data_IF_641346349224
#
_entry.id   IF_641346349224
#
_cell.length_a   1.000
_cell.length_b   1.000
_cell.length_c   1.000
_cell.angle_alpha   90.00
_cell.angle_beta   90.00
_cell.angle_gamma   90.00
#
_symmetry.space_group_name_H-M   'P 1'
#
loop_
_entity.id
_entity.type
_entity.pdbx_description
1 polymer ?
#
# COMPACT_ATOMS: atom_id res chain seq x y z
N UNK A 1 11.36 0.37 11.61
CA UNK A 1 10.25 0.59 10.36
C UNK A 1 9.09 0.46 10.70
N UNK A 2 7.92 1.22 11.34
CA UNK A 2 6.72 0.57 11.48
C UNK A 2 5.82 1.83 11.00
N UNK A 3 5.68 1.94 9.42
CA UNK A 3 4.91 2.45 8.43
C UNK A 3 3.67 1.13 8.48
N UNK A 4 1.91 1.41 8.10
CA UNK A 4 1.41 0.60 8.12
C UNK A 4 1.27 -0.26 6.65
N UNK A 5 1.80 -0.33 5.99
CA UNK A 5 2.17 -1.02 5.14
C UNK A 5 3.13 -2.40 5.59
N UNK A 6 4.26 -2.22 6.52
CA UNK A 6 5.03 -2.96 6.99
C UNK A 6 4.28 -3.83 8.01
N UNK A 7 3.08 -3.16 8.72
CA UNK A 7 2.73 -3.68 9.87
C UNK A 7 1.75 -4.94 9.20
N UNK A 8 1.14 -4.46 8.25
CA UNK A 8 0.19 -5.41 7.36
C UNK A 8 0.91 -6.38 6.52
N UNK A 9 2.24 -6.28 6.21
CA UNK A 9 2.67 -7.15 5.62
C UNK A 9 3.44 -8.32 6.75
N UNK A 10 3.82 -7.72 7.84
CA UNK A 10 4.03 -8.71 8.86
C UNK A 10 2.40 -9.52 9.11
N UNK A 11 1.67 -9.02 9.57
CA UNK A 11 0.33 -9.10 9.91
C UNK A 11 -0.08 -10.07 9.16
N UNK A 12 0.43 -10.10 7.75
CA UNK A 12 0.32 -11.05 6.70
C UNK A 12 0.73 -12.48 6.61
N UNK A 13 2.12 -12.30 6.64
CA UNK A 13 3.33 -13.41 7.05
C UNK A 13 2.94 -14.02 8.33
N UNK A 14 2.42 -13.60 9.59
CA UNK A 14 2.10 -14.13 10.56
C UNK A 14 0.84 -15.01 10.92
N UNK A 15 -0.35 -14.80 9.83
CA UNK A 15 -1.70 -15.46 9.17
C UNK A 15 -1.07 -16.61 8.84
N UNK A 16 -0.44 -15.95 7.99
CA UNK A 16 0.14 -17.34 6.90
C UNK A 16 1.02 -18.90 7.78
N UNK A 17 1.66 -18.27 9.64
CA UNK A 17 2.39 -19.08 9.43
C UNK A 17 1.38 -19.89 10.60
N UNK A 18 0.82 -19.10 11.25
CA UNK A 18 -0.37 -19.74 11.92
C UNK A 18 -1.33 -20.66 10.88
N UNK A 19 -1.33 -20.31 9.75
CA UNK A 19 -1.75 -21.28 8.89
C UNK A 19 -1.68 -22.41 8.80
N UNK A 20 -0.06 -22.29 8.17
CA UNK A 20 0.59 -23.10 7.99
C UNK A 20 0.97 -24.42 8.87
N UNK A 21 1.30 -23.65 10.03
CA UNK A 21 1.43 -24.73 11.52
C UNK A 21 0.23 -25.82 11.79
N UNK A 22 -1.27 -24.96 11.77
CA UNK A 22 -2.53 -25.36 11.92
C UNK A 22 -2.35 -26.70 11.29
N UNK A 23 -2.15 -27.02 9.89
CA UNK A 23 -1.94 -27.98 9.17
C UNK A 23 -1.01 -28.67 9.16
N UNK A 24 0.32 -28.62 9.64
CA UNK A 24 1.06 -29.17 10.38
C UNK A 24 0.60 -29.87 11.64
N UNK A 25 0.24 -28.91 12.37
CA UNK A 25 -0.13 -29.32 14.18
C UNK A 25 -1.01 -30.77 14.32
N UNK A 26 -2.29 -30.86 13.11
CA UNK A 26 -2.90 -32.12 13.12
C UNK A 26 -2.15 -33.63 12.70
N UNK A 27 -0.82 -33.63 12.67
CA UNK A 27 0.00 -34.81 12.69
C UNK A 27 1.22 -34.37 13.87
N UNK A 28 1.43 -33.03 13.89
CA UNK A 28 2.99 -32.77 14.59
C UNK A 28 2.22 -31.34 15.45
N UNK A 29 1.96 -31.46 16.70
CA UNK A 29 1.39 -30.73 17.68
C UNK A 29 2.25 -29.40 18.14
N UNK A 30 3.56 -30.31 18.28
CA UNK A 30 4.39 -29.72 18.91
C UNK A 30 5.12 -28.73 17.84
N UNK A 31 4.49 -28.15 16.77
CA UNK A 31 4.86 -26.80 15.89
C UNK A 31 3.98 -25.51 16.51
N UNK A 32 3.13 -26.11 17.57
CA UNK A 32 2.16 -25.30 17.88
C UNK A 32 3.09 -24.29 19.25
N UNK A 33 3.74 -25.22 20.04
CA UNK A 33 4.46 -24.73 20.96
C UNK A 33 5.84 -24.11 20.86
N UNK A 34 6.46 -24.82 19.73
CA UNK A 34 7.67 -23.75 18.92
C UNK A 34 7.12 -22.65 18.40
N UNK A 35 6.25 -22.12 17.96
CA UNK A 35 5.82 -20.92 16.91
C UNK A 35 5.10 -20.50 18.72
N UNK A 36 4.21 -20.68 19.36
CA UNK A 36 4.05 -19.96 20.30
C UNK A 36 5.29 -19.60 21.39
N UNK A 37 5.94 -19.88 21.39
CA UNK A 37 7.28 -19.89 22.47
C UNK A 37 8.19 -18.72 21.28
N UNK A 38 7.83 -18.21 20.22
CA UNK A 38 8.33 -17.57 19.49
C UNK A 38 7.16 -15.71 19.71
N UNK A 39 6.61 -16.08 19.93
CA UNK A 39 5.46 -14.59 20.38
C UNK A 39 5.25 -14.61 21.52
N UNK A 40 4.98 -15.89 22.50
CA UNK A 40 5.40 -15.35 23.75
C UNK A 40 5.93 -16.29 24.80
N UNK A 41 7.55 -15.80 24.83
CA UNK A 41 8.65 -16.45 25.15
C UNK A 41 8.56 -16.60 26.78
N UNK A 42 7.90 -15.32 27.61
CA UNK A 42 7.52 -15.82 29.00
C UNK A 42 6.07 -16.02 29.00
N UNK A 43 5.93 -17.42 29.91
CA UNK A 43 4.65 -18.74 29.76
C UNK A 43 3.62 -17.95 29.68
N UNK A 44 3.05 -16.51 29.68
CA UNK A 44 1.78 -15.78 30.58
C UNK A 44 1.64 -14.12 29.52
N UNK A 45 0.76 -14.40 28.94
CA UNK A 45 -1.01 -14.46 29.58
C UNK A 45 -1.94 -13.65 28.89
N UNK A 46 -1.62 -14.05 27.00
CA UNK A 46 -2.50 -14.11 25.85
C UNK A 46 -2.58 -15.62 25.21
N UNK A 47 -1.82 -16.38 26.43
CA UNK A 47 -1.88 -18.03 26.35
C UNK A 47 -3.43 -18.78 26.69
N UNK A 48 -4.22 -18.25 27.16
CA UNK A 48 -5.89 -18.86 27.82
C UNK A 48 -6.69 -18.85 25.97
N UNK A 49 -6.89 -18.07 25.59
CA UNK A 49 -7.48 -17.99 24.42
C UNK A 49 -6.74 -19.20 23.34
N UNK A 50 -5.86 -18.59 23.33
CA UNK A 50 -4.49 -19.85 22.42
C UNK A 50 -4.65 -20.98 22.99
N UNK A 51 -4.38 -21.78 24.34
CA UNK A 51 -4.98 -22.69 24.84
C UNK A 51 -6.26 -23.20 24.81
N UNK A 52 -7.39 -22.51 24.62
CA UNK A 52 -8.70 -23.31 24.81
C UNK A 52 -9.15 -23.14 23.22
N UNK A 53 -8.79 -22.68 22.34
CA UNK A 53 -8.80 -22.83 20.73
C UNK A 53 -8.33 -24.42 20.12
N UNK A 54 -6.28 -24.23 20.67
CA UNK A 54 -5.77 -25.18 20.88
C UNK A 54 -6.54 -26.18 21.20
N UNK A 55 -7.26 -26.46 22.41
CA UNK A 55 -7.95 -27.56 23.20
C UNK A 55 -9.10 -27.54 22.03
N UNK A 56 -9.84 -27.15 21.44
CA UNK A 56 -10.99 -27.26 20.60
C UNK A 56 -10.66 -27.63 19.12
N UNK A 57 -9.60 -27.58 19.03
CA UNK A 57 -8.96 -27.95 17.41
C UNK A 57 -8.77 -26.90 16.38
N UNK A 58 -9.09 -25.80 17.02
CA UNK A 58 -9.02 -24.23 16.63
C UNK A 58 -7.84 -23.72 16.39
N UNK A 59 -6.64 -24.09 15.90
CA UNK A 59 -5.06 -23.85 15.95
C UNK A 59 -4.89 -22.55 15.27
N UNK A 60 -6.09 -22.29 13.95
CA UNK A 60 -5.48 -20.74 13.19
C UNK A 60 -6.25 -19.65 14.70
N UNK A 61 -7.29 -20.11 15.09
CA UNK A 61 -7.82 -19.16 15.97
C UNK A 61 -7.14 -18.68 16.89
N UNK A 62 -6.50 -20.08 17.30
CA UNK A 62 -5.02 -19.94 18.39
C UNK A 62 -3.71 -19.35 18.18
N UNK A 63 -3.38 -19.24 16.87
CA UNK A 63 -2.30 -18.55 16.52
C UNK A 63 -2.91 -16.77 16.67
N UNK A 64 -3.72 -16.78 16.00
CA UNK A 64 -4.50 -15.24 16.16
C UNK A 64 -4.36 -14.59 16.97
N UNK A 65 -4.89 -15.43 17.81
CA UNK A 65 -4.70 -14.72 19.47
C UNK A 65 -3.41 -13.93 19.90
N UNK A 66 -2.55 -14.63 19.60
CA UNK A 66 -0.89 -14.66 19.58
C UNK A 66 -0.16 -13.51 18.33
N UNK A 67 -1.04 -13.24 17.80
CA UNK A 67 -0.10 -12.55 16.51
C UNK A 67 0.36 -10.52 17.22
N UNK A 68 -0.35 -10.32 18.12
CA UNK A 68 0.01 -9.29 18.79
C UNK A 68 1.02 -9.48 19.64
N UNK A 69 1.81 -10.56 19.97
CA UNK A 69 2.88 -10.34 21.31
C UNK A 69 3.92 -10.86 20.29
N UNK A 70 5.08 -10.39 19.78
CA UNK A 70 6.37 -10.14 19.01
C UNK A 70 7.40 -9.57 20.34
N UNK A 71 8.03 -9.67 21.35
CA UNK A 71 8.91 -9.42 21.35
C UNK A 71 10.39 -9.14 20.76
N UNK A 72 10.78 -8.23 20.82
CA UNK A 72 11.87 -8.23 20.36
C UNK A 72 13.06 -8.67 20.39
N UNK A 73 13.04 -9.77 20.57
CA UNK A 73 13.91 -10.76 21.25
C UNK A 73 15.37 -10.81 20.32
N UNK A 74 16.34 -10.22 20.96
CA UNK A 74 17.62 -10.30 20.76
C UNK A 74 18.98 -11.46 20.26
N UNK A 75 17.91 -12.17 20.35
CA UNK A 75 18.70 -13.82 20.31
C UNK A 75 17.99 -14.28 18.83
N UNK A 76 18.75 -14.40 17.85
CA UNK A 76 17.44 -14.72 16.48
C UNK A 76 18.09 -15.47 15.72
N UNK A 77 19.80 -15.67 15.99
CA UNK A 77 20.09 -16.75 14.46
C UNK A 77 20.02 -17.76 14.57
N UNK A 78 19.81 -18.57 15.83
CA UNK A 78 19.85 -20.21 15.87
C UNK A 78 18.46 -20.77 15.55
N UNK A 79 17.87 -19.62 15.52
CA UNK A 79 16.40 -20.09 15.99
C UNK A 79 15.43 -20.72 14.62
N UNK A 80 15.35 -20.43 13.44
CA UNK A 80 14.81 -20.62 11.88
C UNK A 80 15.21 -21.65 11.58
N UNK A 81 16.31 -22.10 11.88
CA UNK A 81 16.98 -23.62 11.47
C UNK A 81 16.17 -24.88 12.33
N UNK A 82 15.83 -24.50 13.92
CA UNK A 82 15.31 -25.40 14.35
C UNK A 82 13.24 -25.60 13.55
N UNK A 83 13.05 -24.77 13.06
CA UNK A 83 11.99 -25.27 12.22
C UNK A 83 12.13 -25.86 10.76
N UNK A 84 13.23 -26.24 10.18
CA UNK A 84 13.81 -27.00 8.95
C UNK A 84 12.55 -28.07 8.63
N UNK A 85 12.83 -28.77 10.64
CA UNK A 85 11.87 -30.06 10.43
C UNK A 85 10.46 -29.73 10.47
N UNK A 86 9.99 -28.62 10.12
CA UNK A 86 8.26 -28.58 9.84
C UNK A 86 8.10 -27.90 8.45
N UNK A 87 9.73 -28.38 7.19
CA UNK A 87 9.76 -27.44 5.69
C UNK A 87 9.63 -26.24 5.98
N UNK A 88 10.08 -25.91 4.74
CA UNK A 88 11.20 -25.21 4.20
C UNK A 88 9.86 -23.47 4.16
N UNK A 89 8.76 -23.57 4.13
CA UNK A 89 7.91 -22.61 3.98
C UNK A 89 7.54 -22.18 5.35
N UNK A 90 7.46 -23.24 6.39
CA UNK A 90 7.37 -22.11 7.95
C UNK A 90 8.72 -21.67 8.52
N UNK A 91 10.01 -22.69 7.76
CA UNK A 91 11.40 -22.14 8.43
C UNK A 91 11.16 -20.91 7.49
N UNK A 92 11.04 -20.77 5.97
CA UNK A 92 10.81 -19.11 5.59
C UNK A 92 10.10 -18.20 6.41
N UNK A 93 8.76 -18.67 6.45
CA UNK A 93 8.03 -17.33 7.39
C UNK A 93 8.57 -17.10 8.90
N UNK A 94 9.09 -18.03 9.43
CA UNK A 94 10.01 -17.76 10.72
C UNK A 94 11.02 -16.75 10.55
N UNK A 95 12.36 -17.52 9.50
CA UNK A 95 13.64 -16.70 9.22
C UNK A 95 12.90 -15.06 9.02
N UNK A 96 12.08 -14.80 8.02
CA UNK A 96 11.20 -13.34 8.36
C UNK A 96 10.76 -12.69 9.45
N UNK A 97 10.89 -13.38 10.36
CA UNK A 97 10.39 -12.65 11.24
C UNK A 97 11.81 -11.63 11.91
N UNK A 98 12.85 -12.29 11.81
CA UNK A 98 13.98 -12.55 12.36
C UNK A 98 15.17 -11.38 11.60
N UNK A 99 14.54 -11.37 10.27
CA UNK A 99 15.32 -10.47 9.39
C UNK A 99 15.19 -8.99 9.64
N UNK A 100 16.46 -8.12 9.60
CA UNK A 100 16.50 -7.23 9.39
C UNK A 100 16.34 -6.38 8.33
N UNK A 101 15.47 -5.88 7.57
CA UNK A 101 15.22 -4.83 6.52
C UNK A 101 15.76 -3.72 6.27
N UNK A 102 16.68 -3.19 5.42
CA UNK A 102 16.70 -1.76 5.18
C UNK A 102 16.01 -0.71 4.61
N UNK A 103 15.05 -1.07 3.86
CA UNK A 103 13.80 -0.51 3.45
C UNK A 103 12.66 -1.14 2.81
N UNK A 104 11.79 -0.79 2.41
CA UNK A 104 10.42 -1.50 2.48
C UNK A 104 10.17 -1.82 1.01
N UNK A 105 10.87 -1.86 0.25
CA UNK A 105 11.06 -2.83 -0.81
C UNK A 105 12.20 -4.00 -0.75
N UNK A 106 13.01 -3.90 0.00
CA UNK A 106 14.12 -5.21 0.22
C UNK A 106 13.20 -6.01 1.27
N UNK A 107 11.70 -5.58 1.95
CA UNK A 107 10.67 -6.13 2.76
C UNK A 107 10.15 -7.10 1.88
N UNK A 108 9.46 -6.06 1.25
CA UNK A 108 8.33 -6.74 -0.06
C UNK A 108 8.76 -7.65 -0.84
N UNK A 109 9.92 -7.49 -1.36
CA UNK A 109 10.55 -8.84 -1.91
C UNK A 109 10.84 -9.91 -1.54
N UNK A 110 11.07 -10.35 0.03
CA UNK A 110 11.64 -11.43 0.75
C UNK A 110 9.91 -11.33 1.21
N UNK A 111 9.54 -11.07 1.31
CA UNK A 111 7.92 -11.44 1.75
C UNK A 111 7.46 -12.39 0.53
N UNK A 112 7.59 -11.97 -0.80
CA UNK A 112 7.08 -12.49 -2.22
C UNK A 112 7.38 -14.17 -1.89
N UNK A 113 8.24 -14.32 -1.43
CA UNK A 113 9.08 -15.66 -1.52
C UNK A 113 7.99 -16.62 -0.48
N UNK A 114 7.23 -15.75 0.06
CA UNK A 114 6.52 -16.80 1.22
C UNK A 114 4.95 -16.68 1.13
N UNK A 115 4.89 -15.51 0.85
CA UNK A 115 3.04 -14.64 0.46
C UNK A 115 2.85 -15.03 -0.88
N UNK A 116 1.52 -14.88 -1.21
CA UNK A 116 0.90 -15.00 -2.26
C UNK A 116 0.88 -13.42 -2.85
N UNK A 117 1.00 -13.18 -3.88
CA UNK A 117 0.55 -11.90 -4.70
C UNK A 117 -0.61 -11.45 -4.04
N UNK A 118 -1.56 -11.53 -3.95
CA UNK A 118 -3.02 -11.57 -3.32
C UNK A 118 -2.80 -10.86 -2.39
N UNK A 119 -2.00 -11.58 -0.68
CA UNK A 119 -1.96 -10.75 0.04
C UNK A 119 -0.71 -9.26 0.35
N UNK A 120 0.52 -9.76 -0.58
CA UNK A 120 1.31 -8.24 -0.77
C UNK A 120 0.44 -7.11 -1.37
N UNK A 121 -0.55 -7.90 -2.49
CA UNK A 121 -1.53 -6.42 -2.82
C UNK A 121 -2.91 -6.06 -2.05
N UNK A 122 -3.38 -6.99 -0.88
CA UNK A 122 -3.85 -6.71 0.03
C UNK A 122 -3.62 -5.14 1.27
N UNK A 123 -2.67 -6.00 1.61
CA UNK A 123 -1.94 -5.52 2.40
C UNK A 123 -1.14 -3.58 1.79
N UNK A 124 -1.13 -3.64 1.07
CA UNK A 124 -0.32 -2.22 -0.01
C UNK A 124 -1.70 -1.84 0.08
N UNK A 125 -2.91 -2.10 -0.41
CA UNK A 125 -4.03 -1.38 -0.36
C UNK A 125 -4.90 -1.18 0.62
N UNK A 126 -4.79 -1.48 1.77
CA UNK A 126 -5.05 -1.34 2.71
C UNK A 126 -4.36 -0.22 3.40
N UNK A 127 -2.74 -0.22 3.15
CA UNK A 127 -1.69 0.91 3.44
C UNK A 127 -2.25 2.11 3.05
N UNK A 128 -2.21 1.99 1.66
CA UNK A 128 -2.50 3.31 0.24
C UNK A 128 -4.18 3.52 1.09
N UNK A 129 -5.07 3.35 1.23
CA UNK A 129 -6.27 3.27 1.49
C UNK A 129 -6.48 4.29 3.02
N UNK A 130 -5.32 4.11 4.20
CA UNK A 130 -5.23 4.58 5.00
C UNK A 130 -4.28 5.64 5.05
N UNK A 131 -3.46 5.44 4.23
CA UNK A 131 -2.48 7.03 3.72
C UNK A 131 -3.08 8.14 3.41
N UNK A 132 -4.06 7.57 2.49
CA UNK A 132 -5.07 8.52 1.70
C UNK A 132 -6.00 8.92 2.74
N UNK A 133 -6.70 8.25 3.24
CA UNK A 133 -7.50 8.73 4.71
C UNK A 133 -6.99 9.72 5.25
N UNK A 134 -5.57 9.38 6.06
CA UNK A 134 -5.08 10.54 6.43
C UNK A 134 -4.77 11.62 5.58
N UNK A 135 -4.39 11.78 4.86
CA UNK A 135 -3.81 12.75 4.10
C UNK A 135 -5.37 13.79 3.40
N UNK A 136 -6.75 13.08 3.46
CA UNK A 136 -7.74 13.96 3.48
C UNK A 136 -8.33 13.99 4.80
N UNK A 137 -7.88 13.84 5.68
CA UNK A 137 -8.44 14.15 7.08
C UNK A 137 -7.49 14.77 7.79
N UNK A 138 -6.27 15.24 7.18
CA UNK A 138 -5.14 16.31 7.56
C UNK A 138 -5.72 17.64 6.52
N UNK A 139 -6.38 17.56 5.31
CA UNK A 139 -6.88 17.97 4.41
C UNK A 139 -7.71 18.55 5.08
N UNK A 140 -8.97 18.46 5.89
CA UNK A 140 -9.86 18.78 6.64
C UNK A 140 -9.62 20.38 7.50
N UNK A 141 -8.30 19.48 8.35
CA UNK A 141 -7.82 20.59 9.29
C UNK A 141 -6.89 21.30 8.61
N UNK A 142 -6.59 21.74 7.19
CA UNK A 142 -6.03 22.71 6.53
C UNK A 142 -4.12 22.30 6.85
N UNK A 143 -4.05 20.99 7.11
CA UNK A 143 -2.59 20.68 7.45
C UNK A 143 -1.92 21.47 8.59
N UNK A 144 -2.99 22.04 9.90
CA UNK A 144 -2.46 22.10 11.00
C UNK A 144 -2.38 21.32 12.04
N UNK A 145 -1.83 20.62 11.65
CA UNK A 145 -1.38 19.31 12.97
C UNK A 145 0.24 18.64 12.56
N UNK A 146 0.51 17.91 13.57
CA UNK A 146 2.00 17.76 13.69
C UNK A 146 2.11 16.70 13.05
N UNK A 147 1.07 15.30 12.82
CA UNK A 147 1.29 14.68 11.45
C UNK A 147 0.69 14.93 10.34
N UNK A 148 0.81 16.03 10.92
CA UNK A 148 0.02 16.53 8.69
C UNK A 148 1.16 16.71 7.29
N UNK A 149 2.02 17.38 8.32
CA UNK A 149 3.38 18.03 8.16
C UNK A 149 4.09 17.04 6.65
N UNK A 150 4.07 15.78 6.74
CA UNK A 150 4.33 14.67 6.19
C UNK A 150 3.75 14.85 4.49
N UNK A 151 2.49 15.48 4.48
CA UNK A 151 1.02 15.66 3.36
C UNK A 151 1.77 17.00 3.03
N UNK A 152 1.87 18.22 3.82
CA UNK A 152 2.35 19.61 3.38
C UNK A 152 2.27 19.67 2.00
N UNK A 153 3.62 19.14 1.47
CA UNK A 153 4.23 19.32 0.31
C UNK A 153 3.89 17.96 -0.84
N UNK A 154 3.18 17.20 -0.22
CA UNK A 154 2.89 16.12 -0.52
C UNK A 154 1.10 16.33 -1.40
N UNK A 155 0.41 17.06 -1.39
CA UNK A 155 -0.85 17.74 -1.73
C UNK A 155 -0.87 19.02 -2.82
N UNK A 156 -0.82 18.83 -3.49
CA UNK A 156 -0.67 20.22 -4.48
C UNK A 156 -1.64 19.92 -5.64
N UNK A 157 -2.65 21.56 -5.54
CA UNK A 157 -3.62 21.72 -6.14
C UNK A 157 -3.58 22.38 -7.70
N UNK A 158 -3.97 22.26 -8.58
CA UNK A 158 -3.96 23.87 -9.77
C UNK A 158 -4.34 25.18 -9.14
N UNK A 159 -3.73 25.77 -9.25
CA UNK A 159 -3.84 27.26 -8.88
C UNK A 159 -4.61 28.07 -9.55
N UNK A 160 -5.33 29.36 -9.09
CA UNK A 160 -6.58 29.64 -10.28
C UNK A 160 -5.57 30.10 -11.55
N UNK A 161 -4.32 30.18 -11.70
CA UNK A 161 -3.54 30.30 -13.29
C UNK A 161 -3.42 29.95 -13.86
N UNK A 162 -4.11 28.62 -13.72
CA UNK A 162 -4.37 27.71 -14.20
C UNK A 162 -5.81 27.00 -15.20
N UNK A 163 -7.10 28.28 -14.54
CA UNK A 163 -8.57 27.89 -14.74
C UNK A 163 -9.02 28.46 -13.50
N UNK A 164 -10.49 28.30 -13.59
CA UNK A 164 -11.56 28.78 -12.57
C UNK A 164 -11.72 27.49 -11.84
N UNK A 165 -12.26 27.36 -10.48
CA UNK A 165 -12.67 26.38 -10.04
C UNK A 165 -14.37 26.53 -9.76
N UNK A 166 -14.86 25.54 -9.83
CA UNK A 166 -16.46 25.73 -9.66
C UNK A 166 -16.33 24.08 -8.64
N UNK A 167 -17.32 24.21 -7.17
CA UNK A 167 -17.51 25.73 -6.77
C UNK A 167 -15.92 26.63 -6.00
N UNK A 168 -16.07 27.78 -5.87
CA UNK A 168 -14.63 28.46 -5.81
C UNK A 168 -14.19 27.81 -4.31
N UNK A 169 -12.69 28.06 -4.48
CA UNK A 169 -11.72 27.71 -3.17
C UNK A 169 -11.78 25.95 -2.96
N UNK A 170 -12.25 25.41 -3.99
CA UNK A 170 -11.96 24.07 -4.42
C UNK A 170 -10.53 24.02 -4.06
N UNK A 171 -8.91 24.69 -4.40
CA UNK A 171 -8.09 24.58 -4.41
C UNK A 171 -7.22 25.15 -3.20
N UNK A 172 -7.93 26.00 -2.10
CA UNK A 172 -7.36 27.05 -0.78
C UNK A 172 -8.02 25.82 0.15
N UNK A 173 -7.24 25.53 0.97
CA UNK A 173 -7.02 24.38 2.06
C UNK A 173 -7.82 25.47 3.38
N UNK A 174 -8.36 26.43 3.13
CA UNK A 174 -9.43 26.77 4.28
C UNK A 174 -10.80 27.22 3.64
N UNK A 175 -10.69 26.77 2.42
CA UNK A 175 -12.53 26.57 2.38
C UNK A 175 -13.19 25.46 2.39
N UNK A 176 -14.29 25.09 2.84
CA UNK A 176 -15.39 24.04 2.38
C UNK A 176 -15.20 23.40 1.36
N UNK A 177 -14.77 23.97 0.35
CA UNK A 177 -15.06 23.14 -0.90
C UNK A 177 -13.66 22.17 -0.99
N UNK A 178 -12.35 22.27 -0.29
CA UNK A 178 -11.36 21.72 -1.01
C UNK A 178 -11.00 20.55 -1.26
N UNK A 179 -10.27 20.57 -2.19
CA UNK A 179 -10.02 19.38 -2.72
C UNK A 179 -11.26 18.63 -3.69
N UNK A 180 -12.47 19.31 -3.66
CA UNK A 180 -13.57 18.75 -4.58
C UNK A 180 -14.04 20.12 -5.16
N UNK A 181 -14.24 19.48 -6.52
CA UNK A 181 -15.15 20.90 -7.36
C UNK A 181 -14.27 20.16 -8.71
N UNK A 182 -14.98 21.09 -10.40
CA UNK A 182 -14.44 20.93 -11.43
C UNK A 182 -13.48 22.56 -11.92
N UNK A 183 -12.27 21.84 -12.64
CA UNK A 183 -11.04 22.95 -12.54
C UNK A 183 -11.91 23.38 -14.36
N UNK A 184 -11.90 24.48 -14.40
CA UNK A 184 -12.31 25.00 -16.19
C UNK A 184 -10.94 25.57 -16.39
N UNK A 185 -10.18 25.12 -17.71
CA UNK A 185 -8.73 25.48 -17.72
C UNK A 185 -9.10 26.83 -18.84
N UNK A 186 -8.10 27.35 -18.48
CA UNK A 186 -7.97 29.00 -19.70
C UNK A 186 -8.28 28.53 -20.72
N UNK A 187 -7.25 28.01 -21.01
CA UNK A 187 -7.49 27.09 -22.76
C UNK A 187 -7.58 25.60 -22.59
N UNK A 188 -8.79 24.86 -23.78
CA UNK A 188 -8.81 23.68 -24.03
C UNK A 188 -7.08 23.19 -23.78
N UNK A 189 -7.18 21.71 -23.84
CA UNK A 189 -5.85 20.76 -23.49
C UNK A 189 -6.23 20.25 -24.51
N UNK A 190 -5.61 20.51 -25.73
CA UNK A 190 -5.04 19.23 -26.90
C UNK A 190 -4.49 17.89 -26.44
N UNK A 191 -5.58 16.84 -27.14
CA UNK A 191 -4.87 15.37 -26.44
C UNK A 191 -4.51 14.79 -27.72
N UNK A 192 -3.24 13.82 -27.48
CA UNK A 192 -2.74 12.74 -28.70
C UNK A 192 -3.55 11.97 -29.21
N UNK A 193 -3.51 11.52 -30.44
CA UNK A 193 -4.21 10.33 -30.68
C UNK A 193 -4.05 9.55 -30.71
N UNK A 194 -4.61 8.36 -30.68
CA UNK A 194 -5.59 8.37 -29.49
C UNK A 194 -5.27 9.43 -28.49
N UNK A 195 -6.45 9.62 -27.63
CA UNK A 195 -8.01 9.30 -28.14
C UNK A 195 -8.20 10.79 -28.83
N UNK A 196 -7.39 11.57 -28.95
CA UNK A 196 -8.06 12.75 -29.83
C UNK A 196 -9.06 13.50 -29.31
N UNK A 197 -8.91 15.00 -30.31
CA UNK A 197 -10.04 16.52 -28.96
C UNK A 197 -9.18 17.44 -28.60
N UNK A 198 -10.33 17.81 -27.66
CA UNK A 198 -9.71 18.52 -26.24
C UNK A 198 -10.62 18.40 -25.16
N UNK A 199 -9.78 18.52 -23.94
CA UNK A 199 -10.43 18.94 -23.19
C UNK A 199 -10.76 19.99 -22.35
N UNK A 200 -11.76 20.69 -21.87
CA UNK A 200 -11.93 22.29 -21.44
C UNK A 200 -11.38 21.85 -20.15
N UNK A 201 -11.98 20.95 -18.97
CA UNK A 201 -12.17 20.88 -17.48
C UNK A 201 -12.15 19.54 -17.14
N UNK A 202 -11.60 19.60 -15.84
CA UNK A 202 -11.22 18.16 -15.42
C UNK A 202 -11.85 18.36 -13.84
N UNK A 203 -12.45 17.05 -13.59
CA UNK A 203 -13.28 16.82 -12.05
C UNK A 203 -12.06 16.74 -11.26
N UNK A 204 -12.50 16.96 -10.15
CA UNK A 204 -11.20 16.40 -8.61
C UNK A 204 -12.09 15.98 -7.51
N UNK A 205 -12.02 15.04 -7.22
CA UNK A 205 -12.48 14.23 -5.69
C UNK A 205 -11.29 14.45 -5.22
N UNK A 206 -11.56 14.38 -3.67
CA UNK A 206 -10.46 14.61 -2.80
C UNK A 206 -8.95 15.35 -3.30
N UNK A 207 -8.96 15.50 -3.88
CA UNK A 207 -8.10 16.82 -3.84
C UNK A 207 -7.12 15.80 -5.32
N UNK A 208 -7.83 14.92 -5.95
CA UNK A 208 -6.83 14.21 -6.82
C UNK A 208 -7.98 14.09 -8.12
N UNK A 209 -7.35 14.36 -9.34
CA UNK A 209 -7.74 14.63 -11.01
C UNK A 209 -8.24 13.39 -10.90
N UNK A 210 -9.79 13.12 -11.26
CA UNK A 210 -10.76 12.67 -11.73
C UNK A 210 -10.20 11.99 -13.75
N UNK A 211 -9.71 11.18 -13.67
CA UNK A 211 -9.20 11.03 -15.80
C UNK A 211 -10.77 10.22 -16.41
N UNK A 212 -11.11 10.52 -16.97
CA UNK A 212 -12.28 9.74 -17.58
C UNK A 212 -11.35 8.34 -18.06
N UNK A 213 -12.35 7.51 -18.26
CA UNK A 213 -11.58 6.09 -18.85
C UNK A 213 -10.84 6.21 -20.37
N UNK A 214 -11.71 7.19 -21.01
CA UNK A 214 -11.07 7.57 -22.60
C UNK A 214 -10.14 8.26 -22.76
N UNK A 215 -9.75 8.77 -21.70
CA UNK A 215 -7.88 10.10 -21.53
C UNK A 215 -6.96 8.51 -20.77
N UNK A 216 -7.05 7.62 -20.38
CA UNK A 216 -6.47 6.70 -19.74
C UNK A 216 -6.32 5.53 -20.27
N UNK A 217 -4.93 4.93 -20.67
CA UNK A 217 -4.21 3.79 -21.58
C UNK A 217 -3.60 3.05 -20.55
N UNK A 218 -3.92 1.65 -20.75
CA UNK A 218 -3.25 0.20 -19.64
C UNK A 218 -3.27 0.36 -18.48
N UNK A 219 -4.76 1.03 -17.80
CA UNK A 219 -5.24 0.91 -16.44
C UNK A 219 -5.08 -0.63 -15.59
N UNK A 220 -3.86 -0.52 -14.95
CA UNK A 220 -3.81 -1.75 -14.41
C UNK A 220 -3.40 -1.94 -13.29
N UNK A 221 -3.92 -3.28 -12.29
CA UNK A 221 -3.17 -2.76 -10.79
C UNK A 221 -1.95 -4.15 -11.08
N UNK A 222 -0.98 -4.22 -10.40
CA UNK A 222 0.18 -4.48 -10.54
C UNK A 222 1.06 -4.79 -8.70
N UNK A 223 1.26 -6.05 -8.92
CA UNK A 223 1.39 -6.54 -7.38
C UNK A 223 3.13 -6.11 -6.90
N UNK A 224 3.71 -5.52 -7.60
CA UNK A 224 5.33 -5.41 -7.30
C UNK A 224 5.22 -3.69 -7.81
N UNK A 225 4.76 -3.17 -7.73
CA UNK A 225 4.38 -1.04 -7.81
C UNK A 225 5.94 -1.07 -7.08
N UNK A 226 6.82 -0.09 -7.60
CA UNK A 226 8.27 0.29 -6.88
C UNK A 226 7.75 2.06 -6.57
N UNK A 227 6.84 2.54 -7.08
CA UNK A 227 6.72 3.47 -6.97
C UNK A 227 7.73 4.56 -7.96
N UNK A 228 8.25 3.74 -8.34
CA UNK A 228 9.47 4.55 -9.61
C UNK A 228 9.11 4.47 -11.00
N UNK A 229 9.13 5.55 -11.61
CA UNK A 229 8.14 5.81 -13.23
C UNK A 229 9.23 5.05 -14.19
N UNK A 230 10.46 4.63 -13.76
CA UNK A 230 11.20 3.81 -14.74
C UNK A 230 11.04 2.29 -14.64
N UNK A 231 11.50 2.05 -13.50
CA UNK A 231 10.63 0.53 -12.72
C UNK A 231 9.32 0.22 -13.33
N UNK A 232 8.19 1.22 -12.72
CA UNK A 232 6.49 0.59 -13.09
C UNK A 232 7.11 0.63 -14.55
N UNK A 233 6.94 1.46 -15.31
CA UNK A 233 6.79 1.33 -16.75
C UNK A 233 7.75 0.48 -17.74
N UNK A 234 8.77 -0.10 -16.82
CA UNK A 234 9.27 -1.22 -17.67
C UNK A 234 8.62 -2.58 -16.91
N UNK A 235 8.09 -2.54 -15.97
CA UNK A 235 7.06 -3.92 -15.63
C UNK A 235 5.71 -3.34 -16.30
N UNK A 236 5.55 -2.55 -16.75
CA UNK A 236 4.32 -2.51 -17.48
C UNK A 236 4.79 -3.33 -18.66
N UNK A 237 5.17 -2.57 -19.56
CA UNK A 237 6.05 -2.82 -20.74
C UNK A 237 6.56 -4.94 -20.85
N UNK A 238 6.99 -5.31 -19.77
CA UNK A 238 6.73 -6.86 -19.45
C UNK A 238 4.98 -7.47 -19.42
N UNK A 239 4.49 -6.32 -19.28
CA UNK A 239 3.08 -7.22 -19.21
C UNK A 239 2.28 -6.60 -20.16
N UNK A 240 2.87 -6.42 -21.35
CA UNK A 240 2.51 -5.90 -23.11
C UNK A 240 1.73 -4.61 -23.22
N UNK A 241 2.51 -3.58 -21.76
CA UNK A 241 1.25 -2.42 -21.26
C UNK A 241 2.16 -1.52 -21.70
N UNK A 242 2.21 -0.94 -22.73
CA UNK A 242 3.02 0.44 -23.27
C UNK A 242 2.23 1.90 -23.56
N UNK A 243 3.22 2.86 -23.40
CA UNK A 243 2.50 4.51 -23.63
C UNK A 243 2.16 4.03 -25.40
N UNK A 244 0.81 4.98 -25.49
CA UNK A 244 0.96 4.62 -26.92
C UNK A 244 1.18 5.71 -27.59
N UNK A 245 2.23 6.72 -27.39
CA UNK A 245 3.32 7.40 -27.73
C UNK A 245 4.05 8.35 -26.26
N UNK A 246 4.76 9.73 -27.11
CA UNK A 246 5.76 9.87 -26.17
C UNK A 246 5.07 10.92 -25.19
N UNK A 247 3.48 11.20 -26.39
CA UNK A 247 2.78 12.33 -25.34
C UNK A 247 1.66 11.57 -24.20
N UNK A 248 2.35 10.68 -23.58
CA UNK A 248 2.01 9.68 -22.65
C UNK A 248 2.48 10.11 -21.35
N UNK A 249 2.23 10.24 -20.67
CA UNK A 249 3.15 10.37 -19.10
C UNK A 249 2.39 8.91 -18.11
N UNK A 250 3.10 7.94 -17.32
CA UNK A 250 3.24 6.93 -16.76
C UNK A 250 2.04 7.79 -15.42
N UNK A 251 0.77 7.59 -14.74
CA UNK A 251 0.31 8.04 -13.81
C UNK A 251 -0.03 6.57 -13.00
N UNK A 252 0.23 7.46 -11.67
CA UNK A 252 0.01 6.20 -10.33
C UNK A 252 -0.89 6.81 -9.36
N UNK A 253 -2.17 5.83 -9.84
CA UNK A 253 -3.51 6.48 -9.13
C UNK A 253 -3.93 6.04 -8.11
N UNK A 254 -4.89 6.79 -7.18
CA UNK A 254 -4.79 6.72 -5.94
C UNK A 254 -5.66 5.71 -5.31
N UNK A 255 -5.71 4.57 -6.39
CA UNK A 255 -6.05 3.47 -6.10
C UNK A 255 -5.18 2.10 -5.90
N UNK A 256 -3.95 2.48 -6.08
CA UNK A 256 -2.72 1.51 -6.52
C UNK A 256 -2.62 0.68 -8.09
N UNK A 257 -3.86 1.69 -9.05
CA UNK A 257 -3.50 1.04 -10.32
C UNK A 257 -2.39 1.93 -10.85
N UNK A 258 -2.16 1.56 -11.77
CA UNK A 258 -0.89 2.29 -12.60
C UNK A 258 -1.88 2.35 -14.24
N UNK A 259 -1.54 3.78 -15.09
CA UNK A 259 -1.26 3.46 -16.33
C UNK A 259 -1.27 4.83 -17.32
N UNK A 260 -1.03 5.06 -18.65
CA UNK A 260 -0.68 5.79 -19.19
C UNK A 260 -1.89 7.21 -19.19
N UNK A 261 -1.49 8.35 -19.21
CA UNK A 261 -2.73 9.74 -19.27
C UNK A 261 -1.96 10.55 -20.34
N UNK A 262 -2.63 11.73 -21.00
CA UNK A 262 -2.13 12.18 -21.68
C UNK A 262 -1.26 13.15 -21.15
N UNK A 263 -0.16 13.61 -21.29
CA UNK A 263 0.91 14.60 -20.62
C UNK A 263 0.86 16.35 -20.64
N UNK A 264 0.01 16.29 -21.74
CA UNK A 264 -0.31 17.90 -21.60
C UNK A 264 -1.37 17.73 -20.47
N UNK A 265 -2.62 16.94 -20.26
CA UNK A 265 -3.68 17.02 -19.71
C UNK A 265 -2.94 16.65 -17.93
N UNK A 266 -2.06 15.68 -18.12
CA UNK A 266 -0.95 15.24 -16.64
C UNK A 266 -0.77 16.81 -16.21
N UNK A 267 -0.26 17.77 -16.83
CA UNK A 267 0.45 18.69 -16.35
C UNK A 267 -0.18 19.76 -16.33
N UNK A 268 -1.49 20.00 -16.47
CA UNK A 268 -2.54 21.00 -16.22
C UNK A 268 -2.89 20.64 -14.85
N UNK A 269 -3.33 19.45 -15.20
CA UNK A 269 -4.11 18.76 -13.86
C UNK A 269 -2.95 18.59 -12.73
N UNK A 270 -2.49 19.48 -12.27
CA UNK A 270 -1.35 19.69 -11.61
C UNK A 270 -1.78 18.80 -10.33
N UNK A 271 -0.83 17.60 -9.65
CA UNK A 271 -1.88 17.02 -8.68
C UNK A 271 -0.59 16.24 -8.05
N UNK A 272 -1.22 15.14 -6.80
CA UNK A 272 0.23 14.40 -6.34
C UNK A 272 -0.55 12.85 -6.47
N UNK A 273 -0.02 11.78 -7.09
CA UNK A 273 -0.43 11.50 -7.60
C UNK A 273 -0.35 9.82 -5.78
N UNK A 274 -0.97 8.59 -6.06
CA UNK A 274 -0.87 7.58 -5.35
C UNK A 274 0.93 7.42 -4.50
N UNK A 275 1.89 7.78 -5.95
CA UNK A 275 3.35 8.14 -5.44
C UNK A 275 3.58 9.30 -4.55
N UNK A 276 2.82 10.13 -4.10
CA UNK A 276 3.16 10.94 -3.06
C UNK A 276 2.58 10.48 -1.78
N UNK A 277 1.42 9.33 -2.20
CA UNK A 277 0.82 8.77 -0.66
C UNK A 277 1.74 8.29 0.17
N UNK A 278 2.55 7.23 -0.93
CA UNK A 278 3.11 5.83 -0.62
C UNK A 278 4.54 5.98 -0.23
N UNK A 279 4.96 7.77 -0.46
CA UNK A 279 6.24 8.33 -0.06
C UNK A 279 6.09 8.88 1.33
N UNK A 280 5.35 8.73 2.12
CA UNK A 280 4.70 9.25 3.39
C UNK A 280 4.95 8.16 4.62
N UNK A 281 4.98 8.51 5.79
CA UNK A 281 5.38 7.57 7.48
C UNK A 281 4.06 7.41 7.53
N UNK A 282 2.42 7.53 7.07
CA UNK A 282 1.40 6.72 7.18
C UNK A 282 1.07 5.60 5.70
N UNK A 283 1.98 5.29 5.15
CA UNK A 283 2.48 4.45 4.17
C UNK A 283 3.45 3.52 4.44
#
# INVERSE_FOLDING_TARGET
MSNEYTRLLEEARDKKLWEEAGEIAKNNPQIITDITGIFDPTPASDGISAVISAAKGDWLGAGLSLVSMIPYAGDALAKPAKFAKYGSKVQGLVGLMFKKFDNVASMTKSYESVLSATQVMKARMQALRKARAQMIDARKRAFKCKKCEQFKRKHKMPSNRKGTWNPPGANDPKSPNFGSGKLTFNKPVDLPNPPGGQVKSIDYQDGFPVFKDKHVHGRVRVTDLSNNVATDSALLKQQGITAPGKDWTLHHFEDGTLGYVPSKLHSKASHTGSRSIMDTDAF
#
